data_IF_004871821452
#
_entry.id   IF_004871821452
#
_cell.length_a   1.000
_cell.length_b   1.000
_cell.length_c   1.000
_cell.angle_alpha   90.00
_cell.angle_beta   90.00
_cell.angle_gamma   90.00
#
_symmetry.space_group_name_H-M   'P 1'
#
loop_
_entity.id
_entity.type
_entity.pdbx_description
1 polymer ?
#
# COMPACT_ATOMS: atom_id res chain seq x y z
N UNK A 1 -20.25 -7.63 -19.97
CA UNK A 1 -19.71 -8.20 -19.20
C UNK A 1 -19.81 -6.50 -18.13
N UNK A 2 -19.95 -6.88 -16.89
CA UNK A 2 -20.15 -5.70 -15.99
C UNK A 2 -18.85 -5.18 -15.55
N UNK A 3 -18.49 -3.88 -15.72
CA UNK A 3 -17.44 -3.38 -15.65
C UNK A 3 -16.85 -3.00 -14.35
N UNK A 4 -16.15 -3.19 -13.13
CA UNK A 4 -15.69 -2.95 -12.24
C UNK A 4 -15.40 -1.23 -12.40
N UNK A 5 -16.10 -0.78 -10.99
CA UNK A 5 -15.97 0.70 -10.89
C UNK A 5 -15.01 0.86 -9.34
N UNK A 6 -13.63 1.62 -9.53
CA UNK A 6 -12.88 1.98 -8.55
C UNK A 6 -12.92 3.32 -8.27
N UNK A 7 -13.75 4.09 -7.58
CA UNK A 7 -13.46 5.40 -7.15
C UNK A 7 -12.33 5.45 -5.94
N UNK A 8 -11.84 6.73 -6.32
CA UNK A 8 -9.99 6.67 -5.70
C UNK A 8 -10.56 7.93 -4.79
N UNK A 9 -9.75 8.07 -3.32
CA UNK A 9 -9.83 9.49 -2.79
C UNK A 9 -8.58 10.33 -2.84
N UNK A 10 -8.77 11.72 -4.35
CA UNK A 10 -8.20 12.00 -5.01
C UNK A 10 -6.77 12.87 -3.88
N UNK A 11 -7.62 13.00 -2.60
CA UNK A 11 -6.48 13.75 -1.10
C UNK A 11 -5.43 12.68 -0.82
N UNK A 12 -6.09 11.78 -1.12
CA UNK A 12 -5.07 10.42 -0.50
C UNK A 12 -5.52 9.30 -1.14
N UNK A 13 -4.09 9.10 -1.99
CA UNK A 13 -4.54 8.28 -2.79
C UNK A 13 -3.82 6.77 -2.35
N UNK A 14 -4.85 5.61 -2.57
CA UNK A 14 -4.67 4.21 -2.18
C UNK A 14 -3.68 3.84 -3.08
N UNK A 15 -1.91 3.80 -2.35
CA UNK A 15 -1.47 3.23 -4.08
C UNK A 15 -1.82 1.48 -3.70
N UNK A 16 -1.71 0.91 -3.05
CA UNK A 16 -2.20 -0.67 -3.21
C UNK A 16 -3.21 -0.75 -4.11
N UNK A 17 -4.36 -0.47 -3.88
CA UNK A 17 -5.51 -0.44 -4.66
C UNK A 17 -5.28 -0.29 -6.36
N UNK A 18 -4.16 0.52 -6.35
CA UNK A 18 -4.10 1.24 -7.56
C UNK A 18 -3.04 0.79 -8.28
N UNK A 19 -2.10 -0.06 -7.64
CA UNK A 19 -0.81 -1.24 -7.99
C UNK A 19 -1.50 -2.30 -8.51
N UNK A 20 -2.67 -2.99 -7.57
CA UNK A 20 -3.72 -4.21 -7.80
C UNK A 20 -4.37 -4.47 -9.21
N UNK A 21 -4.74 -3.10 -9.30
CA UNK A 21 -5.78 -2.42 -10.84
C UNK A 21 -4.58 -2.66 -11.94
N UNK A 22 -3.40 -2.27 -11.47
CA UNK A 22 -2.53 -1.87 -12.76
C UNK A 22 -2.09 -3.61 -13.36
N UNK A 23 -1.94 -4.17 -12.40
CA UNK A 23 -1.70 -5.71 -12.06
C UNK A 23 -2.64 -6.45 -12.54
N UNK A 24 -3.77 -5.94 -12.48
CA UNK A 24 -4.64 -7.14 -12.85
C UNK A 24 -6.34 -6.92 -14.40
N UNK A 25 -5.69 -5.56 -15.13
CA UNK A 25 -6.77 -4.89 -15.53
C UNK A 25 -6.40 -5.45 -17.14
N UNK A 26 -5.59 -6.47 -17.64
CA UNK A 26 -5.38 -7.15 -18.38
C UNK A 26 -6.43 -8.55 -18.34
N UNK A 27 -6.91 -8.46 -17.47
CA UNK A 27 -7.78 -10.14 -16.98
C UNK A 27 -9.35 -9.40 -16.43
N UNK A 28 -9.55 -8.48 -15.94
CA UNK A 28 -10.52 -8.20 -15.39
C UNK A 28 -10.90 -6.71 -16.33
N UNK A 29 -11.87 -6.04 -16.79
CA UNK A 29 -12.67 -4.58 -16.99
C UNK A 29 -12.97 -3.75 -15.82
N UNK A 30 -12.00 -3.14 -15.26
CA UNK A 30 -11.79 -1.71 -14.43
C UNK A 30 -11.87 -0.51 -14.54
N UNK A 31 -12.85 0.28 -14.55
CA UNK A 31 -12.08 1.97 -14.70
C UNK A 31 -12.12 2.27 -12.84
N UNK A 32 -11.35 3.02 -13.29
CA UNK A 32 -10.45 4.02 -12.32
C UNK A 32 -10.84 5.63 -12.39
N UNK A 33 -12.19 5.97 -11.17
CA UNK A 33 -12.51 7.16 -11.10
C UNK A 33 -12.16 8.06 -9.83
N UNK A 34 -11.73 9.62 -9.85
CA UNK A 34 -11.24 10.53 -8.87
C UNK A 34 -12.84 10.56 -8.26
N UNK A 35 -12.73 10.63 -7.61
CA UNK A 35 -13.58 11.03 -6.05
C UNK A 35 -13.11 11.16 -4.67
N UNK A 36 -13.99 11.35 -3.40
CA UNK A 36 -13.78 11.58 -2.15
C UNK A 36 -13.22 10.62 -1.20
N UNK A 37 -13.37 9.67 -1.64
CA UNK A 37 -13.67 8.06 -1.09
C UNK A 37 -12.71 6.79 -1.69
N UNK A 38 -12.29 5.67 -1.30
CA UNK A 38 -11.89 4.97 -1.71
C UNK A 38 -13.09 3.60 -1.75
N UNK A 39 -13.48 3.35 -3.09
CA UNK A 39 -14.82 2.69 -2.93
C UNK A 39 -15.03 1.70 -4.76
N UNK A 40 -14.81 0.79 -4.42
CA UNK A 40 -14.82 -0.49 -5.47
C UNK A 40 -16.03 -1.02 -5.71
N UNK A 41 -17.10 -0.28 -6.81
CA UNK A 41 -18.60 -0.68 -6.84
C UNK A 41 -18.09 -1.89 -7.96
N UNK A 42 -18.96 -3.32 -7.07
CA UNK A 42 -19.15 -4.27 -8.05
C UNK A 42 -20.04 -4.88 -9.07
N UNK A 43 -21.70 -4.73 -8.00
CA UNK A 43 -22.94 -4.26 -8.71
C UNK A 43 -23.65 -3.37 -8.11
N UNK A 44 -24.81 -3.30 -8.46
CA UNK A 44 -26.07 -2.00 -8.24
C UNK A 44 -25.80 -1.94 -6.75
N UNK A 45 -25.45 -3.44 -6.04
CA UNK A 45 -25.63 -3.80 -4.58
C UNK A 45 -24.89 -3.97 -3.86
N UNK A 46 -23.01 -3.96 -4.46
CA UNK A 46 -22.57 -4.37 -3.93
C UNK A 46 -20.64 -3.27 -4.24
N UNK A 47 -20.54 -2.69 -2.84
CA UNK A 47 -19.46 -2.24 -2.69
C UNK A 47 -18.62 -2.33 -1.48
N UNK A 48 -17.10 -2.02 -1.93
CA UNK A 48 -16.63 -2.14 -0.80
C UNK A 48 -15.41 -1.58 -0.64
N UNK A 49 -15.54 -0.72 0.56
CA UNK A 49 -14.77 0.46 0.88
C UNK A 49 -13.60 0.70 1.54
N UNK A 50 -12.91 -0.78 2.30
CA UNK A 50 -12.33 -1.07 3.06
C UNK A 50 -11.42 -1.48 2.05
N UNK A 51 -10.08 -1.11 2.53
CA UNK A 51 -8.87 -0.95 1.26
C UNK A 51 -8.38 -2.38 0.99
N UNK A 52 -8.11 -3.53 2.10
CA UNK A 52 -7.92 -4.77 2.38
C UNK A 52 -9.26 -5.81 1.25
N UNK A 53 -10.36 -5.10 1.62
CA UNK A 53 -11.15 -5.85 1.08
C UNK A 53 -11.63 -6.02 -0.57
N UNK A 54 -11.03 -4.30 -0.99
CA UNK A 54 -10.72 -3.96 -2.28
C UNK A 54 -9.57 -4.43 -2.73
N UNK A 55 -8.79 -4.94 -2.07
CA UNK A 55 -7.31 -5.90 -2.53
C UNK A 55 -7.60 -7.33 -2.93
N UNK A 56 -8.27 -7.73 -1.87
CA UNK A 56 -8.74 -9.33 -1.68
C UNK A 56 -10.27 -9.48 -2.85
N UNK A 57 -10.63 -8.92 -3.38
CA UNK A 57 -11.43 -8.41 -4.55
C UNK A 57 -11.21 -8.75 -5.58
N UNK A 58 -10.08 -7.68 -5.71
CA UNK A 58 -9.58 -7.77 -7.16
C UNK A 58 -8.73 -8.91 -7.47
N UNK A 59 -8.14 -9.67 -6.54
CA UNK A 59 -7.32 -10.58 -6.55
C UNK A 59 -7.61 -12.00 -6.75
N UNK A 60 -9.07 -11.91 -6.29
CA UNK A 60 -9.97 -13.02 -6.27
C UNK A 60 -11.26 -13.37 -7.81
N UNK A 61 -11.18 -12.08 -8.64
CA UNK A 61 -11.62 -11.93 -9.50
C UNK A 61 -10.74 -12.24 -10.72
N UNK A 62 -8.94 -12.08 -10.44
CA UNK A 62 -8.37 -11.55 -11.55
C UNK A 62 -7.38 -12.99 -11.21
N UNK A 63 -7.76 -13.91 -11.07
CA UNK A 63 -7.42 -15.52 -10.59
C UNK A 63 -5.77 -16.01 -11.56
N UNK A 64 -5.84 -15.41 -12.35
CA UNK A 64 -4.81 -16.08 -13.32
C UNK A 64 -3.60 -14.50 -13.76
N UNK A 65 -4.10 -13.77 -12.67
CA UNK A 65 -2.65 -12.95 -11.80
C UNK A 65 -1.77 -12.98 -10.86
N UNK A 66 -2.90 -14.01 -10.14
CA UNK A 66 -1.97 -14.88 -9.18
C UNK A 66 -1.76 -14.29 -7.70
N UNK A 67 -2.57 -12.98 -7.73
CA UNK A 67 -2.12 -12.07 -6.36
C UNK A 67 -2.42 -12.95 -5.14
N UNK A 68 -2.89 -13.17 -4.84
CA UNK A 68 -3.82 -14.13 -3.78
C UNK A 68 -2.99 -14.92 -3.68
N UNK A 69 -1.61 -15.82 -4.37
CA UNK A 69 -1.01 -16.94 -3.67
C UNK A 69 -1.61 -18.91 -4.72
N UNK A 70 -1.29 -19.96 -4.71
CA UNK A 70 -0.82 -21.08 -5.37
C UNK A 70 -2.19 -21.82 -4.14
N UNK A 71 -1.42 -21.71 -3.14
CA UNK A 71 -2.29 -22.65 -2.12
C UNK A 71 -2.55 -22.04 -0.72
N UNK A 72 -3.16 -22.99 0.53
CA UNK A 72 -4.02 -22.37 1.61
C UNK A 72 -3.10 -21.72 2.24
N UNK A 73 -1.65 -22.42 2.69
CA UNK A 73 -0.65 -21.63 3.34
C UNK A 73 -0.08 -20.46 2.58
N UNK A 74 -0.04 -19.75 1.28
CA UNK A 74 0.46 -18.77 0.72
C UNK A 74 -0.77 -17.50 1.11
N UNK A 75 -2.17 -18.58 0.84
CA UNK A 75 -3.18 -17.22 1.12
C UNK A 75 -3.19 -16.77 2.60
N UNK A 76 -2.77 -17.64 3.38
CA UNK A 76 -2.89 -17.44 5.04
C UNK A 76 -2.02 -16.15 5.21
N UNK A 77 -0.53 -16.70 4.17
CA UNK A 77 0.58 -15.89 4.80
C UNK A 77 0.55 -13.95 3.76
N UNK A 78 -0.63 -14.14 2.47
CA UNK A 78 -0.95 -13.20 2.18
C UNK A 78 -1.85 -12.10 3.26
N UNK A 79 -3.02 -12.98 3.99
CA UNK A 79 -3.63 -12.31 5.03
C UNK A 79 -2.62 -11.79 6.21
N UNK A 80 -1.88 -12.64 6.65
CA UNK A 80 -1.08 -12.10 7.28
C UNK A 80 -0.65 -10.59 6.96
N UNK A 81 0.02 -10.22 5.71
CA UNK A 81 1.09 -9.18 5.54
C UNK A 81 -0.20 -8.21 5.40
N UNK A 82 -1.80 -8.52 4.63
CA UNK A 82 -3.02 -7.81 4.71
C UNK A 82 -3.04 -6.74 6.13
N UNK A 83 -2.71 -7.79 6.68
CA UNK A 83 -3.21 -7.02 8.68
C UNK A 83 -1.88 -6.22 9.33
N UNK A 84 -0.56 -7.06 8.89
CA UNK A 84 0.57 -6.44 9.66
C UNK A 84 0.70 -4.47 8.48
N UNK A 85 0.37 -4.98 7.06
CA UNK A 85 0.41 -3.59 6.57
C UNK A 85 -0.57 -2.23 7.60
N UNK A 86 -2.25 -3.07 7.66
CA UNK A 86 -3.12 -2.24 8.23
C UNK A 86 -2.73 -1.86 9.15
N UNK A 87 -1.98 -2.96 10.54
CA UNK A 87 -1.98 -2.61 12.09
C UNK A 87 -0.42 -1.93 12.26
N UNK A 88 0.47 -3.10 12.02
CA UNK A 88 1.54 -2.90 12.98
C UNK A 88 2.46 -2.05 12.63
N UNK A 89 2.88 -1.97 10.86
CA UNK A 89 3.43 -0.82 10.39
C UNK A 89 2.74 0.35 9.98
N UNK A 90 1.42 0.66 9.61
CA UNK A 90 0.80 1.87 9.95
C UNK A 90 1.18 2.59 11.14
N UNK A 91 1.32 1.91 12.33
CA UNK A 91 1.51 2.77 13.45
C UNK A 91 2.73 3.07 13.73
N UNK A 92 2.81 4.45 14.17
CA UNK A 92 4.44 4.82 14.43
C UNK A 92 5.14 4.41 15.57
N UNK A 93 4.40 3.94 16.60
CA UNK A 93 4.71 3.37 18.22
C UNK A 93 5.51 2.03 17.63
N UNK A 94 5.13 1.14 16.56
CA UNK A 94 5.94 0.01 16.46
C UNK A 94 6.26 0.11 15.21
N UNK A 95 6.99 0.84 14.32
CA UNK A 95 7.45 0.92 13.52
C UNK A 95 8.63 0.14 13.36
N UNK A 96 9.53 0.64 14.09
CA UNK A 96 11.30 -0.04 14.13
C UNK A 96 10.96 -1.45 14.46
N UNK A 97 9.71 -1.94 15.09
CA UNK A 97 9.81 -3.38 15.45
C UNK A 97 9.36 -4.06 14.03
N UNK A 98 8.04 -3.40 13.40
CA UNK A 98 7.61 -3.92 12.01
C UNK A 98 8.90 -3.81 11.07
N UNK A 99 9.31 -2.79 11.04
CA UNK A 99 10.16 -3.35 9.99
C UNK A 99 11.84 -3.82 9.91
N UNK A 100 11.94 -4.29 11.25
CA UNK A 100 12.98 -5.35 11.76
C UNK A 100 12.52 -6.74 11.54
N UNK A 101 10.89 -6.63 11.57
CA UNK A 101 10.33 -8.09 11.22
C UNK A 101 10.44 -8.64 9.95
N UNK A 102 9.94 -7.19 9.15
CA UNK A 102 9.74 -7.45 7.68
C UNK A 102 11.13 -7.82 7.00
N UNK A 103 12.58 -7.19 7.63
CA UNK A 103 13.67 -7.36 7.30
C UNK A 103 14.07 -8.63 7.69
N UNK A 104 13.89 -9.10 8.65
CA UNK A 104 13.99 -10.79 8.95
C UNK A 104 13.34 -11.60 8.23
N UNK A 105 12.41 -11.29 7.38
CA UNK A 105 11.41 -12.36 6.38
C UNK A 105 11.63 -12.19 5.31
N UNK A 106 12.24 -11.20 5.06
CA UNK A 106 13.19 -10.93 3.55
C UNK A 106 14.25 -10.99 3.59
N UNK A 107 14.77 -11.66 4.36
CA UNK A 107 16.54 -12.16 4.54
C UNK A 107 16.65 -13.40 3.45
N UNK A 108 15.65 -14.12 3.17
CA UNK A 108 15.82 -15.35 2.19
C UNK A 108 14.78 -15.40 1.29
N UNK A 109 13.61 -14.19 1.19
CA UNK A 109 13.41 -13.86 -0.31
C UNK A 109 13.07 -13.29 -0.82
N UNK A 110 12.94 -13.18 -2.36
CA UNK A 110 12.50 -12.20 -3.12
C UNK A 110 11.23 -11.31 -3.19
N UNK A 111 9.80 -12.05 -2.97
CA UNK A 111 8.75 -11.86 -2.76
C UNK A 111 8.27 -12.07 -1.32
N UNK A 112 7.44 -11.42 -0.35
CA UNK A 112 7.35 -11.83 1.12
C UNK A 112 6.24 -13.02 0.59
N UNK A 113 5.66 -13.65 0.38
CA UNK A 113 5.16 -15.04 -0.20
C UNK A 113 5.58 -15.31 -1.52
N UNK A 114 5.89 -16.54 -1.37
CA UNK A 114 5.97 -17.63 -2.44
C UNK A 114 7.33 -17.42 -3.62
N UNK A 115 7.28 -17.21 -4.51
CA UNK A 115 8.09 -16.79 -5.32
C UNK A 115 7.64 -16.28 -6.55
N UNK A 116 7.00 -15.20 -5.92
CA UNK A 116 6.09 -14.07 -7.23
C UNK A 116 5.35 -13.28 -6.65
N UNK A 117 5.10 -12.03 -7.53
CA UNK A 117 4.29 -10.90 -6.37
C UNK A 117 3.27 -11.31 -6.35
N UNK A 118 2.50 -10.36 -4.93
CA UNK A 118 1.62 -11.16 -4.33
C UNK A 118 0.88 -9.79 -3.64
N UNK A 119 -0.51 -9.75 -3.38
CA UNK A 119 -0.96 -8.91 -2.38
C UNK A 119 -0.24 -8.32 -1.21
N UNK A 120 0.60 -9.02 -0.63
CA UNK A 120 1.62 -8.75 0.35
C UNK A 120 2.26 -7.89 0.32
N UNK A 121 2.92 -7.99 -1.18
CA UNK A 121 4.19 -7.43 -1.49
C UNK A 121 3.43 -5.84 -2.45
N UNK A 122 2.28 -5.78 -2.35
CA UNK A 122 1.54 -4.29 -2.64
C UNK A 122 0.97 -3.81 -1.40
N UNK A 123 0.32 -4.14 -0.94
CA UNK A 123 -0.04 -3.60 0.47
C UNK A 123 1.24 -3.24 1.55
N UNK A 124 2.10 -3.81 1.72
CA UNK A 124 3.19 -3.74 2.67
C UNK A 124 4.35 -2.81 1.73
N UNK A 125 4.44 -2.11 0.70
CA UNK A 125 5.03 -1.07 -0.17
C UNK A 125 4.42 -0.11 -0.16
N UNK A 126 3.06 -0.21 -0.59
CA UNK A 126 2.21 0.75 -0.17
C UNK A 126 2.05 1.30 0.79
N UNK A 127 1.91 1.06 1.64
CA UNK A 127 2.44 0.93 3.23
C UNK A 127 3.61 1.79 3.69
N UNK A 128 5.03 1.26 3.74
CA UNK A 128 6.16 2.00 3.62
C UNK A 128 6.09 3.64 2.85
N UNK A 129 5.48 2.99 1.33
CA UNK A 129 5.61 4.44 0.92
C UNK A 129 5.26 5.67 1.63
N UNK A 130 4.30 5.47 1.54
CA UNK A 130 3.60 6.59 2.52
C UNK A 130 4.05 6.43 4.30
N UNK A 131 4.46 5.69 4.90
CA UNK A 131 5.68 5.58 6.18
C UNK A 131 6.09 6.91 5.86
N UNK A 132 5.89 8.61 6.86
CA UNK A 132 6.81 9.17 6.75
C UNK A 132 8.21 8.63 7.57
N UNK A 133 8.24 7.91 8.24
CA UNK A 133 9.41 7.40 9.53
C UNK A 133 9.82 6.58 8.11
N UNK A 134 9.43 5.75 7.32
CA UNK A 134 10.47 5.03 6.24
C UNK A 134 11.33 6.12 5.53
N UNK A 135 10.37 7.21 4.88
CA UNK A 135 11.24 8.47 4.16
C UNK A 135 12.46 8.55 4.94
N UNK A 136 11.93 8.95 6.60
CA UNK A 136 13.23 9.49 6.71
C UNK A 136 14.45 8.64 7.11
N UNK A 137 14.12 7.51 7.23
CA UNK A 137 14.94 6.36 7.25
C UNK A 137 15.37 5.91 5.91
N UNK A 138 15.32 6.07 4.95
CA UNK A 138 15.73 6.17 3.66
C UNK A 138 17.01 7.39 3.43
N UNK A 139 16.85 8.80 3.72
CA UNK A 139 17.54 9.37 3.41
C UNK A 139 18.20 9.84 4.46
N UNK A 140 18.18 9.07 5.50
CA UNK A 140 19.24 8.97 6.12
C UNK A 140 20.18 7.56 6.55
N UNK A 141 19.86 7.21 5.42
CA UNK A 141 20.94 5.46 4.89
C UNK A 141 20.63 4.80 6.36
N UNK A 142 19.65 4.34 6.99
CA UNK A 142 19.52 3.40 8.02
C UNK A 142 18.55 2.48 7.73
N UNK A 143 17.86 2.53 6.49
CA UNK A 143 16.91 1.74 6.40
C UNK A 143 17.48 0.20 6.23
N UNK A 144 17.07 -0.81 6.69
CA UNK A 144 17.07 -2.29 6.67
C UNK A 144 17.72 -2.67 5.46
N UNK A 145 18.72 -3.31 5.44
CA UNK A 145 19.26 -3.52 3.82
C UNK A 145 18.61 -4.62 3.07
N UNK A 146 17.61 -5.80 3.63
CA UNK A 146 16.87 -6.06 2.53
C UNK A 146 15.40 -6.02 2.46
N UNK A 147 15.04 -4.91 3.26
CA UNK A 147 14.11 -4.17 3.05
C UNK A 147 13.95 -2.95 1.98
N UNK A 148 15.22 -2.41 1.89
CA UNK A 148 15.59 -1.24 0.80
C UNK A 148 15.85 -2.00 -0.80
N UNK A 149 16.39 -3.11 -0.32
CA UNK A 149 16.37 -4.27 -1.43
C UNK A 149 15.24 -4.21 -2.32
N UNK A 150 14.19 -4.64 -1.28
CA UNK A 150 12.93 -5.63 -1.88
C UNK A 150 11.98 -4.69 -2.53
N UNK A 151 12.16 -3.42 -1.49
CA UNK A 151 11.57 -2.63 -2.21
C UNK A 151 11.95 -0.88 -3.49
N UNK A 152 12.79 -1.45 -3.09
CA UNK A 152 13.65 -0.49 -4.96
C UNK A 152 13.68 -1.30 -5.79
N UNK A 153 13.92 -3.27 -5.88
CA UNK A 153 13.74 -4.08 -6.66
C UNK A 153 11.61 -3.61 -7.31
N UNK A 154 10.79 -3.36 -6.10
CA UNK A 154 9.44 -3.49 -6.65
C UNK A 154 9.60 -2.20 -7.52
N UNK A 155 10.00 -0.78 -6.63
CA UNK A 155 10.00 0.32 -7.05
C UNK A 155 10.44 0.07 -8.61
N UNK A 156 11.09 -0.08 -9.25
CA UNK A 156 11.77 -0.59 -10.64
C UNK A 156 10.64 -0.66 -11.64
N UNK A 157 9.53 -1.57 -11.21
CA UNK A 157 8.69 -2.28 -11.98
C UNK A 157 8.02 -1.45 -12.86
N UNK A 158 7.62 -2.04 -14.26
CA UNK A 158 7.09 -0.80 -14.80
C UNK A 158 5.70 -0.50 -14.26
N UNK A 159 5.20 -1.44 -13.68
CA UNK A 159 3.05 -1.31 -13.18
C UNK A 159 3.54 -0.37 -12.02
N UNK A 160 5.06 -0.18 -11.19
CA UNK A 160 4.99 0.47 -10.07
C UNK A 160 5.29 2.09 -10.74
N UNK A 161 5.93 1.74 -11.91
CA UNK A 161 6.73 3.20 -12.37
C UNK A 161 5.12 4.02 -13.09
N UNK A 162 4.47 3.05 -13.28
CA UNK A 162 3.37 3.64 -14.52
C UNK A 162 1.96 4.06 -13.35
N UNK A 163 2.07 3.12 -12.15
CA UNK A 163 1.31 3.96 -11.07
C UNK A 163 1.68 5.03 -10.32
N UNK A 164 3.03 5.08 -10.25
CA UNK A 164 3.76 6.46 -9.61
C UNK A 164 3.35 7.55 -10.70
N UNK A 165 4.36 7.53 -11.99
CA UNK A 165 3.78 8.21 -12.93
C UNK A 165 2.32 9.13 -13.44
N UNK A 166 1.48 8.34 -12.99
CA UNK A 166 0.34 8.66 -13.24
C UNK A 166 -0.32 9.29 -12.26
N UNK A 167 0.27 8.93 -11.00
CA UNK A 167 -0.59 9.48 -9.63
C UNK A 167 0.33 10.10 -8.72
N UNK A 168 1.65 10.44 -9.02
CA UNK A 168 2.54 11.13 -8.36
C UNK A 168 2.49 12.91 -9.06
N UNK A 169 1.74 13.17 -9.70
CA UNK A 169 1.31 14.07 -10.53
C UNK A 169 0.35 15.00 -9.46
N UNK A 170 -0.51 14.22 -9.19
CA UNK A 170 -2.30 14.73 -8.41
C UNK A 170 -1.23 15.05 -6.84
N UNK A 171 -0.31 14.36 -6.50
CA UNK A 171 0.33 14.56 -4.61
C UNK A 171 1.21 15.70 -4.62
N UNK A 172 1.90 16.31 -5.68
CA UNK A 172 2.60 17.69 -5.50
C UNK A 172 1.46 18.86 -5.36
N UNK A 173 0.70 18.80 -5.15
CA UNK A 173 -0.90 19.89 -5.28
C UNK A 173 -1.15 19.82 -3.73
N UNK A 174 -1.09 18.61 -3.39
CA UNK A 174 -2.16 18.16 -2.20
C UNK A 174 -1.02 17.77 -0.89
N UNK A 175 -0.23 17.70 -0.91
CA UNK A 175 0.89 17.49 0.43
C UNK A 175 1.37 18.91 0.74
N UNK A 176 1.45 20.38 -0.31
CA UNK A 176 1.81 21.46 0.65
C UNK A 176 0.75 22.11 1.12
N UNK A 177 -0.49 21.91 1.15
CA UNK A 177 -1.57 22.28 2.12
C UNK A 177 -1.75 21.47 3.57
N UNK A 178 -1.55 20.16 4.14
CA UNK A 178 -1.88 19.49 4.56
C UNK A 178 -0.41 19.55 5.52
N UNK A 179 0.98 19.75 4.96
CA UNK A 179 2.29 18.99 6.02
C UNK A 179 2.28 20.62 7.24
N UNK A 180 1.35 21.80 6.51
CA UNK A 180 2.05 23.16 7.00
C UNK A 180 0.81 23.14 8.84
N UNK A 181 -0.28 22.50 8.36
CA UNK A 181 -1.09 21.91 9.82
C UNK A 181 -0.29 21.02 10.92
N UNK A 182 0.60 19.78 10.68
CA UNK A 182 0.83 18.79 11.23
C UNK A 182 1.83 19.13 12.49
N UNK A 183 2.72 20.53 11.94
CA UNK A 183 4.12 20.19 12.31
C UNK A 183 3.24 21.85 13.57
N UNK A 184 1.97 22.44 13.65
CA UNK A 184 1.84 23.36 14.72
C UNK A 184 1.44 22.74 16.02
N UNK A 185 0.75 21.46 16.17
CA UNK A 185 0.44 20.76 17.30
C UNK A 185 1.18 20.17 17.85
N UNK A 186 2.61 20.51 18.18
CA UNK A 186 3.63 19.39 18.56
C UNK A 186 4.44 20.05 19.76
N UNK A 187 4.27 22.03 19.50
CA UNK A 187 5.20 22.61 19.95
C UNK A 187 4.85 23.38 21.24
N UNK A 188 3.66 22.61 21.97
CA UNK A 188 2.84 23.50 23.21
C UNK A 188 2.80 22.78 24.52
N UNK A 189 3.97 22.93 25.06
CA UNK A 189 3.56 21.77 26.35
C UNK A 189 3.18 23.00 27.47
N UNK A 190 2.58 23.13 28.76
CA UNK A 190 1.79 23.73 29.33
C UNK A 190 3.45 23.82 30.70
N UNK A 191 4.15 25.15 30.78
CA UNK A 191 4.04 25.79 31.93
C UNK A 191 3.55 25.73 33.40
N UNK A 192 3.53 24.65 34.65
CA UNK A 192 3.19 24.98 35.46
C UNK A 192 3.13 26.13 36.22
N UNK A 193 2.21 27.03 36.50
CA UNK A 193 2.69 27.96 37.78
C UNK A 193 3.30 27.82 38.91
N UNK A 194 4.07 28.39 39.87
CA UNK A 194 4.39 27.78 41.41
C UNK A 194 3.86 28.98 42.44
#
# INVERSE_FOLDING_TARGET
MATLCLTVNSADLPLGPLLAVEHVKDNVSISVEEGKENILRVSENVVFTDINSILRYLARVATTAGLYGSNLMEHTEIDHWLEFSATKLSSCNSFTSAINELSHCLSLRTYLVGNSLSLADLCVWATLKESAAWQEQLQQNKAPVHVKRWFGFLEAQQAFQSVGAKWNVSTAKAKVLLTHRACQSCSSQPTLPG
#
